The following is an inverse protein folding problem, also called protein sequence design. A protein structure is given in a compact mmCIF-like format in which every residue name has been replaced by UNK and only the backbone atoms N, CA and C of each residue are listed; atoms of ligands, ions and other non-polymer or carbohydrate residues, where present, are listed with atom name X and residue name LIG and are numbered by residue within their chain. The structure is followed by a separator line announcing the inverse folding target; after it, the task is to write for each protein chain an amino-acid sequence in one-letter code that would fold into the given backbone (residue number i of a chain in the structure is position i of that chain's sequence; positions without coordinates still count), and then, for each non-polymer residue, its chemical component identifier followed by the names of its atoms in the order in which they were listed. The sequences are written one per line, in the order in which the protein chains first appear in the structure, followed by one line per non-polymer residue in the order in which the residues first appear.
data_IF_044427065232
#
_entry.id   IF_044427065232
#
_cell.length_a   1.000
_cell.length_b   1.000
_cell.length_c   1.000
_cell.angle_alpha   90.00
_cell.angle_beta   90.00
_cell.angle_gamma   90.00
#
_symmetry.space_group_name_H-M   'P 1'
#
loop_
_entity.id
_entity.type
_entity.pdbx_description
1 polymer ?
#
# COMPACT_ATOMS: atom_id res chain seq x y z
N UNK A 1 5.44 -11.23 -18.35
CA UNK A 1 5.39 -10.09 -17.69
C UNK A 1 4.60 -10.19 -15.74
N UNK A 2 5.19 -9.71 -15.35
CA UNK A 2 4.33 -9.75 -14.07
C UNK A 2 3.97 -8.76 -13.17
N UNK A 3 2.39 -8.49 -13.22
CA UNK A 3 1.54 -7.79 -12.59
C UNK A 3 1.46 -8.01 -11.64
N UNK A 4 1.81 -6.16 -10.25
CA UNK A 4 1.13 -6.48 -9.15
C UNK A 4 0.38 -5.12 -9.06
N UNK A 5 -0.50 -5.13 -7.97
CA UNK A 5 -1.32 -3.93 -7.76
C UNK A 5 -0.73 -3.83 -6.12
N UNK A 6 -0.24 -2.86 -5.81
CA UNK A 6 0.39 -2.54 -4.84
C UNK A 6 -0.24 -1.70 -3.38
N UNK A 7 -1.89 -1.50 -3.92
CA UNK A 7 -2.71 -0.47 -3.07
C UNK A 7 -3.88 -0.89 -2.97
N UNK A 8 -4.44 -2.00 -2.28
CA UNK A 8 -5.89 -2.47 -1.98
C UNK A 8 -6.03 -2.73 -1.42
N UNK A 9 -7.50 -2.60 -0.93
CA UNK A 9 -8.60 -2.62 1.00
C UNK A 9 -9.51 -3.42 0.23
N UNK A 10 -9.90 -4.34 1.20
CA UNK A 10 -10.97 -5.21 2.18
C UNK A 10 -12.23 -5.20 2.38
N UNK A 11 -13.29 -5.20 2.67
CA UNK A 11 -14.16 -4.93 3.43
C UNK A 11 -14.42 -5.46 4.14
N UNK A 12 -13.36 -6.41 4.94
CA UNK A 12 -13.41 -7.11 5.99
C UNK A 12 -12.74 -6.73 7.29
N UNK A 13 -11.87 -5.66 6.56
CA UNK A 13 -11.00 -4.61 7.47
C UNK A 13 -11.39 -3.28 7.36
N UNK A 14 -11.28 -2.71 5.92
CA UNK A 14 -11.70 -1.11 6.01
C UNK A 14 -12.75 -0.86 5.55
N UNK A 15 -13.63 -0.38 6.22
CA UNK A 15 -15.28 0.25 5.71
C UNK A 15 -15.13 1.47 5.19
N UNK A 16 -14.66 1.87 3.80
CA UNK A 16 -14.79 2.32 2.70
C UNK A 16 -14.43 1.52 1.63
N UNK A 17 -13.78 0.11 1.81
CA UNK A 17 -13.87 -0.86 0.93
C UNK A 17 -15.63 -2.05 0.47
N UNK A 18 -15.62 -1.85 -0.34
CA UNK A 18 -16.94 -2.22 -0.46
C UNK A 18 -16.67 -4.15 -1.27
N UNK A 19 -15.42 -4.53 -1.83
CA UNK A 19 -14.97 -6.03 -2.36
C UNK A 19 -14.89 -6.50 -0.99
N UNK A 20 -15.21 -7.92 -0.14
CA UNK A 20 -14.25 -8.91 0.29
C UNK A 20 -13.25 -9.31 -0.38
N UNK A 21 -12.45 -10.00 0.55
CA UNK A 21 -11.06 -10.39 0.16
C UNK A 21 -10.86 -11.62 -0.95
N UNK A 22 -11.98 -12.55 -0.72
CA UNK A 22 -12.56 -13.26 -1.71
C UNK A 22 -12.79 -12.34 -3.46
N UNK A 23 -13.61 -11.53 -3.42
CA UNK A 23 -13.70 -10.65 -4.70
C UNK A 23 -13.32 -10.21 -5.17
N UNK A 24 -12.45 -9.89 -3.99
CA UNK A 24 -10.76 -8.88 -4.48
C UNK A 24 -10.05 -9.30 -5.60
N UNK A 25 -9.90 -10.75 -5.05
CA UNK A 25 -8.70 -11.92 -5.24
C UNK A 25 -9.30 -12.75 -6.99
N UNK A 26 -10.31 -12.80 -7.02
CA UNK A 26 -11.28 -13.68 -8.17
C UNK A 26 -11.19 -12.83 -9.38
N UNK A 27 -11.58 -11.29 -8.84
CA UNK A 27 -11.18 -9.68 -9.88
C UNK A 27 -9.65 -9.72 -10.33
N UNK A 28 -8.95 -9.56 -9.76
CA UNK A 28 -7.96 -9.28 -10.04
C UNK A 28 -7.03 -10.36 -10.85
N UNK A 29 -7.19 -11.82 -10.33
CA UNK A 29 -7.05 -12.52 -11.44
C UNK A 29 -7.56 -12.92 -12.85
N UNK A 30 -8.99 -12.37 -12.70
CA UNK A 30 -9.51 -12.23 -13.74
C UNK A 30 -8.80 -11.13 -14.90
N UNK A 31 -9.11 -9.95 -14.30
CA UNK A 31 -8.01 -8.21 -14.76
C UNK A 31 -6.70 -8.84 -15.16
N UNK A 32 -6.40 -10.20 -14.70
CA UNK A 32 -4.73 -10.25 -15.58
C UNK A 32 -3.75 -9.85 -15.13
N UNK A 33 -3.81 -9.82 -13.18
CA UNK A 33 -2.49 -9.58 -12.22
C UNK A 33 -2.34 -11.08 -11.58
N UNK A 34 -1.04 -10.92 -11.56
CA UNK A 34 -0.32 -12.28 -10.84
C UNK A 34 -0.18 -12.12 -9.46
N UNK A 35 0.24 -10.71 -8.52
CA UNK A 35 0.13 -10.65 -7.25
C UNK A 35 -0.90 -9.23 -7.13
N UNK A 36 -1.20 -9.28 -6.33
CA UNK A 36 -1.84 -8.35 -5.48
C UNK A 36 -1.21 -7.86 -3.81
N UNK A 37 -0.91 -6.11 -3.22
CA UNK A 37 -1.16 -6.20 -2.00
C UNK A 37 -2.21 -5.70 -1.00
N UNK A 38 -2.35 -6.44 -0.23
CA UNK A 38 -3.58 -6.42 0.66
C UNK A 38 -2.83 -4.87 1.64
N UNK A 39 -3.48 -4.19 1.64
CA UNK A 39 -3.04 -2.39 2.56
C UNK A 39 -3.85 -2.26 2.84
N UNK A 40 -4.88 -2.93 3.73
CA UNK A 40 -5.78 -2.62 4.27
C UNK A 40 -5.73 -1.21 5.23
N UNK A 41 -6.36 0.08 5.94
CA UNK A 41 -5.88 1.00 6.58
C UNK A 41 -6.10 0.52 7.95
N UNK A 42 -4.38 0.55 8.77
CA UNK A 42 -4.35 0.77 9.85
C UNK A 42 -4.11 1.57 10.47
N UNK A 43 -4.93 2.24 11.60
CA UNK A 43 -4.99 3.78 12.24
C UNK A 43 -6.00 3.11 13.17
N UNK A 44 -5.64 4.54 14.33
CA UNK A 44 -6.23 4.23 15.44
C UNK A 44 -8.23 4.46 15.44
N UNK A 45 -8.43 4.75 14.65
CA UNK A 45 -10.26 4.84 13.74
C UNK A 45 -10.80 3.53 14.03
N UNK A 46 -9.63 2.49 12.76
CA UNK A 46 -9.93 1.18 12.96
C UNK A 46 -9.88 0.35 13.76
N UNK A 47 -8.47 0.33 14.87
CA UNK A 47 -8.37 -0.16 15.41
C UNK A 47 -9.17 -0.61 16.70
N UNK A 48 -9.49 1.02 16.72
CA UNK A 48 -11.00 1.19 17.87
C UNK A 48 -12.00 0.33 18.08
N UNK A 49 -12.37 -0.43 16.54
CA UNK A 49 -13.74 -1.18 16.51
C UNK A 49 -13.16 -2.30 16.80
N UNK A 50 -12.57 -2.77 17.55
CA UNK A 50 -11.86 -4.08 17.67
C UNK A 50 -12.04 -4.56 19.31
N UNK A 51 -12.26 -4.92 19.78
CA UNK A 51 -12.23 -5.59 21.16
C UNK A 51 -10.76 -5.96 21.46
N UNK A 52 -10.54 -5.92 22.88
CA UNK A 52 -8.88 -6.43 23.19
C UNK A 52 -7.62 -5.40 23.21
N UNK A 53 -6.55 -6.03 23.53
CA UNK A 53 -5.31 -5.42 23.53
C UNK A 53 -5.01 -5.13 22.26
N UNK A 54 -4.04 -4.94 21.83
CA UNK A 54 -2.63 -4.72 20.63
C UNK A 54 -3.12 -5.90 19.81
N UNK A 55 -2.46 -6.72 20.62
CA UNK A 55 -2.74 -8.34 20.09
C UNK A 55 -3.80 -9.12 18.92
N UNK A 56 -4.73 -8.65 20.34
CA UNK A 56 -6.42 -9.32 19.84
C UNK A 56 -6.81 -8.42 18.43
N UNK A 57 -6.64 -6.90 18.30
CA UNK A 57 -6.93 -5.96 17.58
C UNK A 57 -6.18 -6.18 16.29
N UNK A 58 -4.79 -6.55 16.16
CA UNK A 58 -4.30 -6.84 14.94
C UNK A 58 -4.61 -8.58 14.34
N UNK A 59 -4.87 -9.16 15.26
CA UNK A 59 -5.62 -10.38 14.76
C UNK A 59 -7.05 -10.27 13.58
N UNK A 60 -7.43 -9.28 14.54
CA UNK A 60 -8.52 -9.17 13.90
C UNK A 60 -8.65 -8.43 12.44
N UNK A 61 -7.43 -6.96 12.42
CA UNK A 61 -6.79 -6.68 11.45
C UNK A 61 -6.41 -7.53 10.10
N UNK A 62 -5.43 -8.26 10.68
CA UNK A 62 -5.24 -9.62 9.75
C UNK A 62 -6.16 -10.46 8.69
N UNK A 63 -7.47 -10.04 9.67
CA UNK A 63 -8.57 -10.82 8.68
C UNK A 63 -8.49 -11.07 7.18
N UNK A 64 -8.43 -9.34 6.64
CA UNK A 64 -8.29 -9.37 4.99
C UNK A 64 -7.86 -9.85 4.45
N UNK A 65 -6.40 -9.60 4.79
CA UNK A 65 -4.96 -10.21 4.34
C UNK A 65 -5.18 -11.77 4.15
N UNK A 66 -5.56 -12.58 5.60
CA UNK A 66 -5.89 -14.10 5.10
C UNK A 66 -6.63 -14.66 4.35
N UNK A 67 -7.69 -13.94 4.69
CA UNK A 67 -8.73 -14.49 3.73
C UNK A 67 -8.65 -14.28 1.82
N UNK A 68 -7.94 -13.08 1.80
CA UNK A 68 -7.50 -12.95 0.14
C UNK A 68 -6.29 -13.95 0.68
N UNK A 69 -5.27 -14.34 1.13
CA UNK A 69 -4.14 -15.44 0.78
C UNK A 69 -4.74 -16.73 0.55
N UNK A 70 -5.96 -17.19 1.12
CA UNK A 70 -6.61 -18.30 1.08
C UNK A 70 -7.13 -18.21 -0.54
N UNK A 71 -7.90 -17.41 -0.44
CA UNK A 71 -8.46 -17.75 -1.92
C UNK A 71 -7.60 -16.93 -2.46
N UNK A 72 -6.42 -16.09 -2.68
CA UNK A 72 -5.11 -16.71 -3.76
C UNK A 72 -4.50 -17.82 -3.59
N UNK A 73 -4.37 -18.48 -3.08
CA UNK A 73 -3.91 -20.03 -3.37
C UNK A 73 -4.86 -21.33 -4.24
N UNK A 74 -5.99 -20.87 -3.93
CA UNK A 74 -7.36 -21.27 -4.90
C UNK A 74 -7.52 -20.93 -6.48
N UNK A 75 -6.51 -19.91 -6.53
CA UNK A 75 -7.04 -19.44 -8.09
C UNK A 75 -5.68 -19.30 -8.21
N UNK A 76 -4.71 -18.82 -7.92
CA UNK A 76 -2.93 -19.03 -8.10
C UNK A 76 -3.11 -17.92 -8.46
N UNK A 77 -3.26 -16.44 -7.44
CA UNK A 77 -3.03 -15.54 -7.16
C UNK A 77 -2.39 -15.26 -5.93
N UNK A 78 -0.78 -14.96 -6.87
CA UNK A 78 -0.28 -14.54 -4.81
C UNK A 78 -0.68 -13.01 -4.25
N UNK A 79 -0.48 -13.44 -3.08
CA UNK A 79 -1.05 -11.95 -2.56
C UNK A 79 0.03 -12.05 -1.16
N UNK A 80 0.41 -10.66 -1.04
CA UNK A 80 1.17 -9.86 -0.37
C UNK A 80 0.56 -9.09 1.00
N UNK A 81 1.20 -9.33 2.04
CA UNK A 81 0.70 -8.32 3.18
C UNK A 81 1.51 -7.05 2.97
N UNK A 82 0.68 -6.08 3.36
CA UNK A 82 0.91 -4.49 3.15
C UNK A 82 0.42 -3.96 4.34
N UNK A 83 0.16 -2.42 4.61
CA UNK A 83 -0.89 -1.76 5.14
C UNK A 83 -0.46 -0.28 4.66
N UNK A 84 -1.79 0.28 4.98
CA UNK A 84 -1.79 1.52 4.23
C UNK A 84 -1.89 2.80 6.20
N UNK A 85 -1.03 2.98 6.47
CA UNK A 85 -0.71 3.15 7.98
C UNK A 85 -1.17 5.09 8.15
N UNK A 86 -1.70 4.93 9.19
CA UNK A 86 -2.24 6.77 9.16
C UNK A 86 -1.33 6.47 10.69
N UNK A 87 -0.81 7.59 10.97
CA UNK A 87 0.02 7.99 12.30
C UNK A 87 -1.04 8.58 13.37
N UNK A 88 -0.99 8.39 14.41
CA UNK A 88 -1.68 9.08 15.41
C UNK A 88 -0.71 10.66 16.00
N UNK A 89 -0.69 11.49 14.55
CA UNK A 89 0.15 12.76 14.94
C UNK A 89 -0.84 13.64 15.39
N UNK A 90 -0.45 14.44 16.62
CA UNK A 90 -1.41 15.89 17.21
C UNK A 90 -1.47 16.85 16.25
N UNK A 91 -1.31 16.86 14.87
CA UNK A 91 -1.64 17.87 14.06
C UNK A 91 -2.84 17.44 12.83
N UNK A 92 -3.98 17.53 13.32
CA UNK A 92 -5.24 16.92 12.87
C UNK A 92 -5.48 17.86 11.49
N UNK A 93 -4.73 18.92 10.89
CA UNK A 93 -4.53 19.73 9.64
C UNK A 93 -3.78 18.56 8.75
N UNK A 94 -2.63 17.62 9.20
CA UNK A 94 -2.09 16.50 8.56
C UNK A 94 -2.93 15.01 8.56
N UNK A 95 -2.70 14.23 7.45
CA UNK A 95 -3.68 13.41 7.09
C UNK A 95 -2.80 12.33 6.49
N UNK A 96 -2.07 12.35 5.70
CA UNK A 96 -0.83 11.53 5.43
C UNK A 96 -0.68 9.99 5.49
N UNK A 97 -0.52 9.46 5.14
CA UNK A 97 -1.14 7.78 4.80
C UNK A 97 0.08 6.79 3.76
N UNK A 98 0.55 6.17 4.81
CA UNK A 98 2.16 5.58 3.82
C UNK A 98 1.73 4.23 4.07
N UNK A 99 2.38 3.90 3.37
CA UNK A 99 2.25 2.62 2.57
C UNK A 99 3.75 1.56 2.78
N UNK A 100 3.31 0.71 3.78
CA UNK A 100 4.58 -0.02 4.25
C UNK A 100 4.64 -1.80 3.79
N UNK A 101 5.83 -1.91 2.62
CA UNK A 101 6.17 -2.70 2.59
C UNK A 101 7.18 -3.94 3.00
N UNK A 102 7.62 -5.01 2.90
CA UNK A 102 8.01 -6.16 3.66
C UNK A 102 7.60 -6.39 4.51
N UNK A 103 6.46 -6.35 5.18
CA UNK A 103 5.39 -6.30 6.02
C UNK A 103 5.45 -8.18 6.54
N UNK A 104 5.46 -8.34 7.77
CA UNK A 104 5.16 -9.49 8.28
C UNK A 104 4.30 -8.88 9.49
N UNK A 105 3.47 -10.10 9.71
CA UNK A 105 2.24 -10.72 11.17
C UNK A 105 2.68 -10.41 11.97
N UNK A 106 4.34 -11.24 12.54
CA UNK A 106 5.03 -11.10 13.64
C UNK A 106 5.31 -9.50 13.74
N UNK A 107 5.76 -8.72 13.06
CA UNK A 107 5.97 -7.29 13.26
C UNK A 107 5.08 -6.52 13.64
N UNK A 108 4.15 -6.93 12.93
CA UNK A 108 2.67 -5.69 13.44
C UNK A 108 2.50 -6.13 15.20
N UNK A 109 2.35 -7.56 14.88
CA UNK A 109 1.64 -8.13 16.52
C UNK A 109 2.69 -7.61 18.10
N UNK A 110 4.01 -7.55 17.45
CA UNK A 110 5.55 -7.35 18.11
C UNK A 110 5.54 -5.75 18.29
N UNK A 111 5.18 -5.07 17.60
CA UNK A 111 5.12 -3.32 17.56
C UNK A 111 3.63 -2.72 17.84
N UNK A 112 3.32 -2.62 19.40
CA UNK A 112 2.07 -1.95 19.98
C UNK A 112 2.26 -0.64 19.86
N UNK A 113 3.28 0.58 19.83
CA UNK A 113 2.90 1.45 19.71
C UNK A 113 3.00 1.69 18.23
N UNK A 114 2.86 0.98 17.17
CA UNK A 114 3.04 1.39 15.58
C UNK A 114 2.56 2.71 15.15
N UNK A 115 1.35 2.83 15.83
CA UNK A 115 0.86 4.16 14.96
C UNK A 115 0.76 5.14 15.89
N UNK A 116 1.29 5.03 17.03
CA UNK A 116 1.54 6.46 18.24
C UNK A 116 2.98 6.96 17.93
N UNK A 117 3.67 6.67 17.37
CA UNK A 117 4.86 6.80 16.74
C UNK A 117 4.70 7.98 16.01
N UNK A 118 6.11 9.61 16.33
CA UNK A 118 6.35 10.08 15.59
C UNK A 118 6.93 10.02 14.44
N UNK A 119 6.56 10.73 13.16
CA UNK A 119 6.73 9.86 11.70
C UNK A 119 8.47 9.63 11.49
N UNK A 120 9.24 10.32 12.39
CA UNK A 120 10.42 9.98 12.25
C UNK A 120 11.45 8.50 13.25
N UNK A 121 10.65 8.50 13.96
CA UNK A 121 10.93 7.32 15.06
C UNK A 121 10.01 5.99 14.20
N UNK A 122 9.05 6.04 13.52
CA UNK A 122 8.04 5.20 12.72
C UNK A 122 8.77 4.78 11.59
N UNK A 123 9.28 5.66 10.54
CA UNK A 123 10.33 5.46 9.85
C UNK A 123 11.74 4.80 10.26
N UNK A 124 12.46 5.08 11.40
CA UNK A 124 13.52 4.33 11.67
C UNK A 124 13.07 2.97 12.12
N UNK A 125 12.04 2.59 12.81
CA UNK A 125 11.23 1.81 13.71
C UNK A 125 11.10 0.59 11.67
N UNK A 126 10.43 1.16 11.32
CA UNK A 126 10.48 0.31 10.07
C UNK A 126 12.10 0.21 9.06
N UNK A 127 12.34 0.77 8.63
CA UNK A 127 13.58 0.68 8.42
C UNK A 127 14.92 -0.57 9.11
N UNK A 128 14.85 -0.18 10.55
CA UNK A 128 15.62 -1.32 11.40
C UNK A 128 14.58 -2.76 10.89
N UNK A 129 13.62 -2.86 10.99
CA UNK A 129 12.90 -3.96 10.36
C UNK A 129 12.98 -4.30 8.56
N UNK A 130 13.81 -3.83 7.80
CA UNK A 130 14.10 -3.84 6.87
C UNK A 130 12.47 -3.74 5.75
N UNK A 131 11.82 -2.76 6.28
CA UNK A 131 10.59 -2.27 5.49
C UNK A 131 10.86 -1.05 4.77
N UNK A 132 9.98 -0.55 3.48
CA UNK A 132 9.96 0.66 2.61
C UNK A 132 8.56 1.27 3.24
N UNK A 133 8.99 2.10 3.58
CA UNK A 133 7.71 3.70 3.96
C UNK A 133 7.91 4.50 2.50
N UNK A 134 6.41 4.38 1.96
CA UNK A 134 5.90 4.82 0.50
C UNK A 134 5.20 5.51 1.46
N UNK A 135 5.15 7.23 0.39
CA UNK A 135 3.90 8.17 1.15
C UNK A 135 2.73 7.78 -0.01
N UNK A 136 1.65 7.56 0.21
CA UNK A 136 0.24 7.13 -0.34
C UNK A 136 -0.02 8.38 -0.77
N UNK A 137 -0.64 8.76 -2.33
CA UNK A 137 -1.42 9.75 -2.59
C UNK A 137 -1.06 11.00 -2.47
N UNK A 138 0.06 11.20 -2.02
CA UNK A 138 0.83 12.26 -0.86
C UNK A 138 -0.03 13.96 -1.74
N UNK A 139 -0.35 14.09 -2.92
CA UNK A 139 -1.15 15.27 -3.40
C UNK A 139 -2.91 15.41 -3.47
N UNK A 140 -3.50 14.43 -2.59
CA UNK A 140 -4.61 15.12 -2.27
C UNK A 140 -4.57 15.70 -1.34
N UNK A 141 -6.05 16.33 -1.16
CA UNK A 141 -6.52 17.70 -0.45
C UNK A 141 -6.67 16.94 1.03
N UNK A 142 -5.61 17.65 1.84
CA UNK A 142 -4.96 17.44 3.43
C UNK A 142 -4.18 16.40 3.57
N UNK A 143 -3.52 16.02 2.35
CA UNK A 143 -2.27 15.66 2.59
C UNK A 143 -1.02 16.71 2.00
N UNK A 144 0.16 15.88 2.58
CA UNK A 144 1.10 17.14 2.96
C UNK A 144 2.75 16.46 2.52
N UNK A 145 3.19 16.89 1.68
CA UNK A 145 4.50 16.02 1.32
C UNK A 145 5.38 16.70 2.54
N UNK A 146 6.12 15.90 3.45
CA UNK A 146 6.68 15.89 4.63
C UNK A 146 7.97 14.72 4.74
N UNK A 147 9.05 15.24 5.10
CA UNK A 147 10.41 14.42 4.84
C UNK A 147 10.61 13.47 3.99
N UNK A 148 10.47 13.94 2.90
CA UNK A 148 11.03 13.46 1.61
C UNK A 148 12.54 12.54 1.99
N UNK A 149 13.50 13.16 2.17
CA UNK A 149 14.45 12.78 2.96
C UNK A 149 14.46 11.38 3.56
N UNK A 150 13.55 10.90 4.40
CA UNK A 150 13.25 9.98 5.01
C UNK A 150 12.34 8.66 4.40
N UNK A 151 11.53 8.97 3.48
CA UNK A 151 10.91 8.17 2.48
C UNK A 151 11.95 7.21 1.70
N UNK A 152 11.13 6.10 1.38
CA UNK A 152 11.47 5.01 0.04
C UNK A 152 11.07 5.27 -1.15
N UNK A 153 9.49 5.97 -1.13
CA UNK A 153 8.94 6.28 -2.58
C UNK A 153 8.14 7.13 -2.07
N UNK A 154 6.99 7.56 -2.86
CA UNK A 154 6.07 7.84 -2.94
C UNK A 154 4.30 7.38 -4.08
N UNK A 155 3.61 6.63 -4.20
CA UNK A 155 2.86 6.39 -5.16
C UNK A 155 2.51 7.89 -5.88
N UNK A 156 3.20 7.48 -7.08
CA UNK A 156 3.12 8.26 -7.81
C UNK A 156 1.95 8.79 -8.86
N UNK A 157 1.70 7.08 -8.71
CA UNK A 157 0.17 6.82 -9.63
C UNK A 157 -1.09 6.20 -8.71
N UNK A 158 -2.07 7.15 -8.32
CA UNK A 158 -3.23 6.49 -7.66
C UNK A 158 -4.36 6.33 -8.58
N UNK A 159 -4.80 5.17 -9.07
CA UNK A 159 -6.04 4.67 -9.91
C UNK A 159 -7.27 5.10 -9.30
N UNK A 160 -7.60 5.25 -8.30
CA UNK A 160 -8.79 5.72 -7.45
C UNK A 160 -9.28 7.19 -8.21
N UNK A 161 -10.38 6.51 -9.56
CA UNK A 161 -10.55 7.96 -10.20
C UNK A 161 -11.73 8.51 -9.42
N UNK A 162 -12.05 8.49 -7.83
CA UNK A 162 -13.50 9.14 -6.88
C UNK A 162 -12.47 10.24 -6.41
N UNK A 163 -11.13 10.06 -6.63
CA UNK A 163 -10.27 11.23 -6.02
C UNK A 163 -9.42 11.76 -6.61
N UNK A 164 -9.16 12.94 -6.78
CA UNK A 164 -8.15 13.97 -7.59
C UNK A 164 -6.70 13.48 -6.44
N UNK A 165 -5.58 12.98 -7.31
CA UNK A 165 -4.80 12.80 -7.19
C UNK A 165 -3.45 13.08 -7.18
N UNK A 166 -3.82 13.91 -8.19
CA UNK A 166 -2.21 14.93 -8.56
C UNK A 166 -1.15 13.75 -9.42
N UNK A 167 -1.57 12.88 -9.94
CA UNK A 167 -0.39 11.62 -10.16
C UNK A 167 0.69 12.52 -10.88
N UNK A 168 0.86 13.68 -12.08
CA UNK A 168 1.70 14.23 -12.55
C UNK A 168 2.61 14.93 -11.90
N UNK A 169 1.89 15.84 -10.50
CA UNK A 169 2.39 16.26 -9.53
C UNK A 169 3.47 15.46 -8.54
N UNK A 170 2.68 14.42 -8.25
CA UNK A 170 3.10 13.23 -7.28
C UNK A 170 4.46 12.26 -7.92
N UNK A 171 4.57 12.30 -9.76
CA UNK A 171 5.47 11.73 -10.01
C UNK A 171 6.91 12.77 -10.54
N UNK A 172 6.73 13.63 -10.67
CA UNK A 172 7.71 15.02 -10.78
C UNK A 172 8.49 14.88 -9.27
N UNK A 173 7.24 14.92 -8.38
CA UNK A 173 7.78 14.79 -6.90
C UNK A 173 9.26 14.17 -6.68
N UNK A 174 8.16 12.52 -7.33
CA UNK A 174 9.19 11.17 -7.22
C UNK A 174 10.93 11.58 -7.47
N UNK A 175 10.46 12.07 -9.00
CA UNK A 175 11.84 12.27 -9.53
C UNK A 175 12.66 13.28 -8.43
N UNK A 176 12.23 14.31 -8.37
CA UNK A 176 12.93 15.50 -8.07
C UNK A 176 13.53 15.35 -6.54
N UNK A 177 13.17 14.54 -5.41
CA UNK A 177 13.40 13.95 -4.67
C UNK A 177 14.26 12.59 -4.99
N UNK A 178 14.42 12.36 -5.95
CA UNK A 178 14.87 10.72 -6.16
C UNK A 178 14.10 9.39 -5.49
N UNK A 179 13.16 9.92 -5.17
CA UNK A 179 12.43 8.64 -4.25
C UNK A 179 12.01 7.51 -5.49
N UNK A 180 11.50 6.43 -5.04
CA UNK A 180 11.33 5.41 -6.05
C UNK A 180 9.26 5.81 -6.31
N UNK A 181 8.87 6.22 -7.68
CA UNK A 181 7.58 6.39 -7.86
C UNK A 181 6.90 4.62 -7.95
N UNK A 182 5.60 4.49 -7.29
CA UNK A 182 4.98 3.44 -6.86
C UNK A 182 3.56 3.85 -7.64
N UNK A 183 2.73 3.08 -8.06
CA UNK A 183 1.28 2.61 -8.99
C UNK A 183 0.42 1.62 -8.07
N UNK A 184 -0.62 2.12 -7.50
CA UNK A 184 -1.50 1.41 -7.11
C UNK A 184 -3.15 1.80 -7.27
N UNK A 185 -4.13 1.00 -7.08
CA UNK A 185 -5.67 0.94 -7.78
C UNK A 185 -6.04 2.12 -6.51
N UNK A 186 -5.43 2.00 -5.50
CA UNK A 186 -6.24 2.15 -4.23
C UNK A 186 -7.69 1.40 -4.05
N UNK A 187 -8.05 0.31 -4.60
CA UNK A 187 -8.93 -0.28 -4.89
C UNK A 187 -9.96 -0.83 -3.78
N UNK A 188 -10.89 0.17 -3.75
CA UNK A 188 -12.43 -0.50 -2.85
C UNK A 188 -13.73 -0.56 -3.06
N UNK A 189 -13.47 -0.71 -4.65
CA UNK A 189 -14.73 -1.27 -5.48
C UNK A 189 -13.98 -1.49 -6.59
N UNK A 190 -15.13 -2.58 -6.86
CA UNK A 190 -14.99 -3.12 -8.50
C UNK A 190 -14.66 -2.00 -9.79
N UNK A 191 -14.90 -0.87 -9.71
CA UNK A 191 -14.65 0.35 -10.80
C UNK A 191 -13.19 0.82 -10.33
N UNK A 192 -12.44 0.71 -9.54
CA UNK A 192 -11.16 0.47 -8.99
C UNK A 192 -10.26 -0.51 -9.83
N UNK A 193 -10.62 -1.33 -9.68
CA UNK A 193 -10.19 -2.77 -9.73
C UNK A 193 -9.19 -2.61 -11.60
N UNK A 194 -7.92 -2.91 -11.15
CA UNK A 194 -6.65 -3.31 -12.21
C UNK A 194 -6.44 -1.47 -12.71
N UNK A 195 -6.58 -0.65 -12.00
CA UNK A 195 -6.44 0.83 -12.59
C UNK A 195 -5.21 1.08 -12.19
N UNK A 196 -4.55 0.55 -10.71
CA UNK A 196 -3.05 1.40 -10.95
C UNK A 196 -2.24 -0.10 -10.51
N UNK A 197 -0.60 -0.29 -10.71
CA UNK A 197 -0.16 -1.29 -10.43
C UNK A 197 1.18 -1.21 -10.75
N UNK A 198 2.03 -2.23 -10.44
CA UNK A 198 3.35 -2.27 -11.07
C UNK A 198 3.71 -3.65 -11.99
N UNK A 199 4.50 -3.73 -13.18
CA UNK A 199 5.20 -4.26 -14.01
C UNK A 199 6.24 -5.33 -13.65
N UNK A 200 6.64 -5.75 -13.30
CA UNK A 200 8.07 -6.71 -12.66
C UNK A 200 8.85 -7.35 -13.84
N UNK A 201 9.94 -7.14 -14.07
CA UNK A 201 11.16 -7.54 -14.83
C UNK A 201 11.06 -8.89 -14.26
N UNK A 202 10.84 -9.44 -13.44
CA UNK A 202 11.09 -10.97 -12.61
C UNK A 202 9.67 -11.36 -11.75
N UNK A 203 9.77 -12.39 -11.40
CA UNK A 203 8.49 -12.81 -10.82
C UNK A 203 8.43 -12.77 -9.26
N UNK A 204 7.66 -12.25 -8.57
CA UNK A 204 8.16 -12.56 -6.93
C UNK A 204 7.22 -12.99 -6.42
N UNK A 205 7.68 -14.21 -5.59
CA UNK A 205 7.15 -15.01 -4.88
C UNK A 205 6.67 -15.30 -3.24
N UNK A 206 7.40 -13.72 -2.71
CA UNK A 206 7.28 -13.29 -1.54
C UNK A 206 7.47 -11.75 -1.41
N UNK A 207 6.96 -11.23 -0.25
CA UNK A 207 6.55 -9.57 -0.43
C UNK A 207 8.36 -9.18 -0.18
N UNK A 208 8.87 -9.67 0.53
CA UNK A 208 10.53 -9.64 0.47
C UNK A 208 10.94 -9.54 -0.93
N UNK A 209 10.83 -10.10 -1.39
CA UNK A 209 11.71 -10.56 -3.28
C UNK A 209 10.53 -9.17 -4.06
N UNK A 210 9.74 -8.71 -3.98
CA UNK A 210 8.42 -7.63 -4.22
C UNK A 210 9.45 -6.75 -3.52
N UNK A 211 9.33 -6.44 -2.29
CA UNK A 211 10.66 -4.97 -1.78
C UNK A 211 11.97 -5.11 -2.44
N UNK A 212 12.56 -6.00 -2.95
CA UNK A 212 13.94 -6.12 -3.12
C UNK A 212 13.75 -5.52 -4.64
N UNK A 213 13.33 -6.11 -5.53
CA UNK A 213 12.66 -5.43 -6.92
C UNK A 213 12.26 -4.15 -7.07
N UNK A 214 11.90 -3.49 -5.80
CA UNK A 214 11.30 -2.23 -6.04
C UNK A 214 12.34 -1.42 -5.67
N UNK A 215 12.94 -1.65 -4.45
CA UNK A 215 14.86 -1.21 -4.29
C UNK A 215 15.73 -1.40 -5.56
N UNK A 216 15.47 -2.27 -6.16
CA UNK A 216 16.29 -2.31 -7.08
C UNK A 216 15.73 -1.34 -8.76
N UNK A 217 14.40 -0.53 -8.37
CA UNK A 217 13.99 0.08 -9.56
C UNK A 217 13.75 -0.77 -11.14
N UNK A 218 13.83 -2.34 -10.42
CA UNK A 218 13.03 -3.47 -11.50
C UNK A 218 11.92 -3.51 -12.36
N UNK A 219 10.99 -2.43 -12.35
CA UNK A 219 9.31 -2.11 -13.05
C UNK A 219 8.87 -1.62 -13.56
N UNK A 220 8.22 -1.36 -13.84
CA UNK A 220 7.27 0.32 -14.99
C UNK A 220 6.06 0.33 -13.98
N UNK A 221 5.60 1.15 -13.95
CA UNK A 221 4.42 1.64 -13.24
C UNK A 221 3.09 1.32 -14.10
N UNK A 222 2.27 0.99 -14.34
CA UNK A 222 0.68 1.56 -14.93
C UNK A 222 -0.11 2.41 -14.34
N UNK A 223 -0.86 2.78 -15.28
CA UNK A 223 -0.67 2.68 -16.88
C UNK A 223 0.72 2.69 -17.70
N UNK A 224 0.65 1.88 -18.62
CA UNK A 224 2.10 1.93 -18.85
C UNK A 224 1.72 3.12 -19.81
N UNK A 225 2.96 4.18 -19.83
CA UNK A 225 3.00 5.08 -20.61
C UNK A 225 2.97 6.46 -19.99
N UNK A 226 2.37 6.31 -18.31
CA UNK A 226 2.26 7.52 -17.42
C UNK A 226 3.59 8.07 -17.12
N UNK A 227 4.36 7.05 -17.22
CA UNK A 227 5.87 7.95 -16.59
C UNK A 227 6.46 9.21 -17.54
N UNK A 228 6.06 8.80 -19.16
CA UNK A 228 6.26 9.44 -20.16
C UNK A 228 5.67 11.08 -20.26
N UNK A 229 4.50 10.95 -19.75
CA UNK A 229 3.74 12.64 -19.56
C UNK A 229 4.61 13.65 -18.64
N UNK A 230 5.23 13.43 -18.04
CA UNK A 230 6.49 14.11 -16.86
C UNK A 230 8.01 14.56 -17.74
N UNK A 231 8.13 13.40 -19.13
CA UNK A 231 9.19 13.68 -19.49
C UNK A 231 9.57 14.70 -20.39
N UNK A 232 8.49 15.65 -20.52
CA UNK A 232 7.89 16.61 -21.69
C UNK A 232 7.89 18.16 -21.32
#
# INVERSE_FOLDING_TARGET
MFRVDTHIHTSEVSPCGKLTARETVEGYRKAGYDAICISDHLNRGILKKYDGGWKEKIERWLLGYREARKAGEEVGLRVFLAAEVKLDEANAECWNEYLLFGLTEQFLLENEELIALPFEKFVSLAHKNNLLVVQAHPFRPHMKTYRPDLLDGVEAYNGNARNESHNEEALTFAYYHHLRPLSGSDCHQLEDMGRGGIILEQQADTIFQLKDIIVAGKYRLLPEGFEDSVKR
#
